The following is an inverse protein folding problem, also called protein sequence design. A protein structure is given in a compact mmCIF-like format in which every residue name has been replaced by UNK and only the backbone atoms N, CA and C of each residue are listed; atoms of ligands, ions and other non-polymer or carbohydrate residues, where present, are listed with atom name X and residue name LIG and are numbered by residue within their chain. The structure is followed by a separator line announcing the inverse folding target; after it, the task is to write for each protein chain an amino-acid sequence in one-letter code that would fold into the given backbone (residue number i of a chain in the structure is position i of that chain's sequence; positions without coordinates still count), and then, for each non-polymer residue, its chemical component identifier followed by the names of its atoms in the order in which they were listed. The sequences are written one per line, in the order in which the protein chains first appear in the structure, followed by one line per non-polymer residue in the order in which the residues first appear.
data_IF_705703943930
#
_entry.id   IF_705703943930
#
_cell.length_a   1.000
_cell.length_b   1.000
_cell.length_c   1.000
_cell.angle_alpha   90.00
_cell.angle_beta   90.00
_cell.angle_gamma   90.00
#
_symmetry.space_group_name_H-M   'P 1'
#
loop_
_entity.id
_entity.type
_entity.pdbx_description
1 polymer ?
#
# COMPACT_ATOMS: atom_id res chain seq x y z
N UNK A 1 11.54 -2.95 -1.62
CA UNK A 1 9.94 -2.36 -1.45
C UNK A 1 9.73 -2.95 -0.02
N UNK A 2 9.47 -2.57 0.82
CA UNK A 2 8.74 -3.16 1.82
C UNK A 2 7.72 -2.64 2.83
N UNK A 3 6.88 -3.05 3.07
CA UNK A 3 5.49 -2.88 3.78
C UNK A 3 4.95 -3.72 5.17
N UNK A 4 5.33 -2.77 6.22
CA UNK A 4 5.22 -3.60 7.57
C UNK A 4 3.72 -3.05 8.35
N UNK A 5 3.05 -3.75 8.96
CA UNK A 5 1.98 -3.19 9.66
C UNK A 5 2.44 -3.35 11.13
N UNK A 6 1.44 -1.80 11.56
CA UNK A 6 2.32 -1.44 12.74
C UNK A 6 1.09 -1.84 13.71
N UNK A 7 -0.34 -1.40 13.14
CA UNK A 7 -1.07 -1.66 14.17
C UNK A 7 -2.24 -1.70 13.73
N UNK A 8 -3.34 -2.59 13.81
CA UNK A 8 -4.95 -2.09 13.70
C UNK A 8 -5.82 -1.67 14.60
N UNK A 9 -6.91 -1.41 13.94
CA UNK A 9 -8.36 -1.46 14.67
C UNK A 9 -9.63 -2.17 14.40
N UNK A 10 -9.65 -3.04 15.00
CA UNK A 10 -11.12 -3.52 14.64
C UNK A 10 -10.93 -4.84 13.92
N UNK A 11 -11.64 -5.88 13.50
CA UNK A 11 -11.85 -7.09 12.97
C UNK A 11 -13.63 -6.73 12.40
N UNK A 12 -13.59 -8.11 11.45
CA UNK A 12 -15.32 -8.20 10.88
C UNK A 12 -16.21 -8.21 12.03
N UNK A 13 -15.82 -8.56 13.26
CA UNK A 13 -17.18 -8.82 14.45
C UNK A 13 -17.00 -7.18 14.00
N UNK A 14 -16.26 -6.49 14.30
CA UNK A 14 -16.43 -4.91 14.38
C UNK A 14 -17.31 -4.07 13.47
N UNK A 15 -17.19 -4.63 12.57
CA UNK A 15 -17.76 -4.34 10.72
C UNK A 15 -19.95 -4.70 10.91
N UNK A 16 -19.42 -6.02 11.70
CA UNK A 16 -20.53 -6.38 11.72
C UNK A 16 -21.40 -6.13 13.13
N UNK A 17 -20.83 -5.44 13.97
CA UNK A 17 -21.27 -4.91 15.23
C UNK A 17 -22.48 -3.41 15.13
N UNK A 18 -21.02 -2.78 13.78
CA UNK A 18 -21.31 -1.68 13.25
C UNK A 18 -22.28 -1.12 12.70
N UNK A 19 -22.16 -2.20 11.76
CA UNK A 19 -23.96 -2.37 10.97
C UNK A 19 -25.23 -2.45 11.68
N UNK A 20 -24.81 -3.53 12.82
CA UNK A 20 -26.59 -3.84 13.71
C UNK A 20 -26.46 -2.96 14.65
N UNK A 21 -25.76 -1.47 14.78
CA UNK A 21 -26.17 -0.83 15.88
C UNK A 21 -27.55 0.19 15.16
N UNK A 22 -27.52 0.38 14.14
CA UNK A 22 -28.92 0.65 13.65
C UNK A 22 -30.26 -0.16 13.98
N UNK A 23 -30.17 -1.54 14.68
CA UNK A 23 -31.35 -1.68 15.49
C UNK A 23 -31.16 -2.03 16.61
N UNK A 24 -30.25 -1.78 17.15
CA UNK A 24 -29.78 -1.64 18.84
C UNK A 24 -29.48 -3.23 19.19
N UNK A 25 -28.99 -3.98 17.95
CA UNK A 25 -28.25 -5.05 18.04
C UNK A 25 -27.12 -5.78 18.58
N UNK A 26 -26.08 -6.63 18.95
CA UNK A 26 -24.91 -7.06 18.57
C UNK A 26 -24.71 -8.48 18.59
N UNK A 27 -23.69 -9.14 17.94
CA UNK A 27 -23.36 -10.15 18.27
C UNK A 27 -22.32 -10.50 18.57
N UNK A 28 -22.19 -11.93 19.17
CA UNK A 28 -20.01 -12.40 19.41
C UNK A 28 -20.58 -13.51 18.47
N UNK A 29 -18.69 -13.64 18.78
CA UNK A 29 -18.09 -15.18 17.54
C UNK A 29 -19.11 -16.04 18.40
N UNK A 30 -18.97 -17.20 17.19
CA UNK A 30 -19.23 -18.83 17.62
C UNK A 30 -17.63 -19.04 17.72
N UNK A 31 -18.15 -19.94 18.92
CA UNK A 31 -16.62 -20.52 19.36
C UNK A 31 -16.51 -21.93 19.22
N UNK A 32 -15.25 -21.95 18.36
CA UNK A 32 -15.22 -23.91 18.05
C UNK A 32 -14.39 -23.94 18.96
N UNK A 33 -14.13 -25.39 19.69
CA UNK A 33 -12.78 -25.84 19.92
C UNK A 33 -12.08 -26.62 18.92
N UNK A 34 -10.93 -26.23 18.81
CA UNK A 34 -9.89 -26.15 17.65
C UNK A 34 -8.54 -26.35 18.74
N UNK A 35 -8.07 -27.91 18.78
CA UNK A 35 -6.85 -28.26 19.24
C UNK A 35 -6.17 -27.80 20.59
N UNK A 36 -7.35 -27.44 21.28
CA UNK A 36 -7.23 -27.00 23.09
C UNK A 36 -7.58 -25.57 22.72
N UNK A 37 -7.58 -25.12 21.79
CA UNK A 37 -8.25 -23.43 21.91
C UNK A 37 -9.32 -23.45 21.37
N UNK A 38 -9.97 -22.23 21.94
CA UNK A 38 -11.20 -21.45 21.78
C UNK A 38 -11.00 -20.52 20.19
N UNK A 39 -11.28 -20.86 18.97
CA UNK A 39 -11.32 -20.31 17.88
C UNK A 39 -12.45 -19.31 17.93
N UNK A 40 -12.47 -18.44 17.45
CA UNK A 40 -13.74 -17.46 17.36
C UNK A 40 -13.95 -17.32 15.90
N UNK A 41 -15.37 -17.82 15.38
CA UNK A 41 -15.41 -17.79 14.40
C UNK A 41 -16.46 -16.71 13.77
N UNK A 42 -17.07 -15.94 13.23
CA UNK A 42 -18.27 -15.17 12.28
C UNK A 42 -19.46 -16.39 12.37
N UNK A 43 -20.64 -15.97 12.80
CA UNK A 43 -21.43 -16.61 12.53
C UNK A 43 -22.05 -16.76 10.92
N UNK A 44 -22.86 -17.30 9.94
CA UNK A 44 -22.87 -17.68 9.14
C UNK A 44 -23.99 -16.31 8.34
N UNK A 45 -24.49 -15.95 9.20
CA UNK A 45 -25.46 -14.83 9.61
C UNK A 45 -24.87 -13.41 9.41
N UNK A 46 -23.84 -13.52 9.96
CA UNK A 46 -22.91 -12.24 9.95
C UNK A 46 -22.15 -11.75 8.46
N UNK A 47 -21.56 -13.23 7.85
CA UNK A 47 -20.87 -13.44 7.15
C UNK A 47 -21.72 -12.79 6.15
N UNK A 48 -23.14 -13.14 5.77
CA UNK A 48 -23.83 -12.63 4.61
C UNK A 48 -24.29 -11.61 5.49
N UNK A 49 -23.97 -10.66 6.25
CA UNK A 49 -23.98 -9.41 6.19
C UNK A 49 -23.46 -8.53 6.04
N UNK A 50 -22.09 -8.98 5.80
CA UNK A 50 -21.05 -8.46 5.30
C UNK A 50 -20.89 -8.61 4.25
N UNK A 51 -21.17 -9.79 3.46
CA UNK A 51 -21.48 -9.44 1.85
C UNK A 51 -22.76 -8.71 1.81
N UNK A 52 -23.91 -8.96 2.25
CA UNK A 52 -24.89 -7.71 1.45
C UNK A 52 -24.56 -6.03 1.57
N UNK A 53 -23.77 -6.08 2.85
CA UNK A 53 -23.62 -4.74 2.90
C UNK A 53 -22.17 -3.68 2.14
N UNK A 54 -20.89 -4.81 1.50
CA UNK A 54 -20.43 -4.85 0.53
C UNK A 54 -21.01 -4.54 -0.86
N UNK A 55 -22.20 -5.22 -1.23
CA UNK A 55 -22.39 -5.83 -2.73
C UNK A 55 -23.75 -4.52 -2.84
N UNK A 56 -24.11 -3.30 -1.47
CA UNK A 56 -25.09 -2.72 -1.71
C UNK A 56 -24.18 -1.64 -1.40
N UNK A 57 -22.53 -1.40 -1.48
CA UNK A 57 -21.93 0.01 -1.31
C UNK A 57 -22.69 0.61 -0.12
N UNK A 58 -22.93 0.02 1.28
CA UNK A 58 -23.26 0.21 2.73
C UNK A 58 -21.91 0.26 3.22
N UNK A 59 -21.02 1.47 2.60
CA UNK A 59 -19.74 1.80 3.18
C UNK A 59 -18.95 1.64 4.27
N UNK A 60 -20.37 2.64 5.04
CA UNK A 60 -20.06 3.34 6.68
C UNK A 60 -19.34 1.81 7.64
N UNK A 61 -20.11 1.13 8.23
CA UNK A 61 -19.43 -0.05 8.30
C UNK A 61 -18.12 -0.47 8.63
N UNK A 62 -17.67 -0.22 7.26
CA UNK A 62 -16.10 -0.83 6.74
C UNK A 62 -15.31 0.35 6.95
N UNK A 63 -15.60 1.14 7.56
CA UNK A 63 -15.45 2.55 7.96
C UNK A 63 -14.67 2.44 9.39
N UNK A 64 -15.11 1.50 10.22
CA UNK A 64 -15.33 1.37 11.80
C UNK A 64 -13.49 0.06 11.94
N UNK A 65 -12.93 -0.70 10.98
CA UNK A 65 -12.01 -0.82 11.02
C UNK A 65 -11.13 -0.43 10.44
N UNK A 66 -9.49 -0.33 11.25
CA UNK A 66 -8.30 0.51 10.25
C UNK A 66 -7.13 -0.15 10.25
N UNK A 67 -5.99 0.19 9.62
CA UNK A 67 -4.63 0.11 10.06
C UNK A 67 -3.82 0.60 9.70
N UNK A 68 -3.06 0.88 10.19
CA UNK A 68 -1.70 1.29 9.90
C UNK A 68 -0.17 0.70 9.65
N UNK A 69 0.49 1.42 8.13
CA UNK A 69 1.50 0.44 7.68
C UNK A 69 2.63 1.42 7.66
N UNK A 70 3.98 1.02 7.88
CA UNK A 70 5.11 1.73 7.88
C UNK A 70 5.46 1.65 6.28
N UNK A 71 5.74 1.99 5.69
CA UNK A 71 6.37 1.72 3.93
C UNK A 71 7.49 1.88 3.68
N UNK A 72 8.60 1.37 2.76
CA UNK A 72 9.67 1.92 1.84
C UNK A 72 8.96 1.63 0.64
N UNK A 73 9.56 2.36 -0.56
CA UNK A 73 9.52 2.41 -1.73
C UNK A 73 9.86 3.49 -2.56
N UNK A 74 10.47 3.92 -3.97
CA UNK A 74 10.45 4.74 -4.17
C UNK A 74 9.92 5.83 -4.66
N UNK A 75 9.82 6.82 -4.65
CA UNK A 75 9.51 8.33 -4.73
C UNK A 75 8.39 8.18 -5.92
N UNK A 76 8.45 7.51 -7.03
CA UNK A 76 7.23 7.37 -7.52
C UNK A 76 6.40 6.62 -7.59
N UNK A 77 6.49 5.72 -6.79
CA UNK A 77 5.33 4.94 -6.06
C UNK A 77 4.75 5.74 -5.45
N UNK A 78 5.60 6.20 -4.29
CA UNK A 78 5.03 7.03 -2.99
C UNK A 78 4.00 8.17 -3.60
N UNK A 79 4.28 8.95 -4.77
CA UNK A 79 3.76 9.99 -5.54
C UNK A 79 2.21 9.51 -6.14
N UNK A 80 1.83 8.25 -6.56
CA UNK A 80 0.91 7.62 -7.23
C UNK A 80 -0.30 7.24 -5.93
N UNK A 81 0.62 6.70 -4.53
CA UNK A 81 -0.41 6.18 -3.65
C UNK A 81 -0.68 7.50 -2.71
N UNK A 82 0.25 8.16 -2.73
CA UNK A 82 -0.28 9.53 -1.99
C UNK A 82 -1.61 10.24 -2.48
N UNK A 83 -2.37 10.00 -3.85
CA UNK A 83 -2.93 10.52 -4.73
C UNK A 83 -4.77 10.08 -3.98
N UNK A 84 -4.39 8.65 -3.19
CA UNK A 84 -5.54 8.44 -2.28
C UNK A 84 -5.62 9.08 -0.70
N UNK A 85 -6.44 10.12 -0.93
CA UNK A 85 -6.76 10.83 0.21
C UNK A 85 -8.05 10.29 1.53
N UNK A 86 -9.22 10.09 0.86
CA UNK A 86 -10.28 9.38 1.36
C UNK A 86 -10.19 8.51 2.18
N UNK A 87 -10.03 8.99 3.61
CA UNK A 87 -9.97 7.51 4.58
C UNK A 87 -8.76 7.55 4.92
N UNK A 88 -7.57 8.22 4.37
CA UNK A 88 -6.24 8.03 4.53
C UNK A 88 -5.49 8.67 4.88
N UNK A 89 -4.15 9.07 5.85
CA UNK A 89 -3.58 10.10 6.41
C UNK A 89 -2.24 9.48 6.08
N UNK A 90 -1.16 10.10 5.69
CA UNK A 90 0.03 10.25 5.35
C UNK A 90 1.11 11.20 6.17
N UNK A 91 2.06 10.25 6.56
CA UNK A 91 3.66 11.30 7.05
C UNK A 91 4.83 10.23 6.55
N UNK A 92 5.37 11.22 5.82
CA UNK A 92 6.76 11.08 4.74
C UNK A 92 7.98 11.52 5.42
N UNK A 93 8.52 10.94 5.09
CA UNK A 93 10.15 11.27 6.09
C UNK A 93 10.47 12.29 4.61
N UNK A 94 10.76 14.03 5.35
CA UNK A 94 11.07 14.83 4.53
C UNK A 94 12.76 15.58 5.11
N UNK A 95 12.92 15.25 3.44
CA UNK A 95 14.22 15.64 2.81
C UNK A 95 14.75 16.82 3.06
N UNK A 96 13.70 17.63 3.80
CA UNK A 96 14.32 18.98 4.64
C UNK A 96 15.14 19.07 5.43
N UNK A 97 14.91 18.13 6.38
CA UNK A 97 15.53 17.93 7.82
C UNK A 97 16.40 16.45 7.78
N UNK A 98 16.36 15.80 7.01
CA UNK A 98 17.49 14.43 6.68
C UNK A 98 18.14 14.38 5.55
N UNK A 99 19.41 14.65 5.31
CA UNK A 99 20.35 14.78 5.06
C UNK A 99 21.28 14.04 4.58
N UNK A 100 20.67 12.57 5.08
CA UNK A 100 21.96 11.48 4.88
C UNK A 100 21.77 11.23 3.32
N UNK A 101 22.62 10.67 2.54
CA UNK A 101 22.33 9.99 1.02
C UNK A 101 21.69 8.86 1.38
N UNK A 102 20.12 8.71 0.39
CA UNK A 102 19.01 7.83 0.11
C UNK A 102 19.65 7.02 -0.13
N UNK A 103 18.80 5.50 -0.03
CA UNK A 103 19.11 4.37 -0.98
C UNK A 103 18.40 4.93 -2.61
N UNK A 104 19.02 4.06 -3.38
CA UNK A 104 18.24 4.20 -4.47
C UNK A 104 17.84 2.84 -4.79
N UNK A 105 16.12 2.59 -5.39
CA UNK A 105 15.54 1.65 -5.81
C UNK A 105 16.03 0.76 -7.31
N UNK A 106 16.27 -0.13 -7.24
CA UNK A 106 16.49 -0.45 -8.78
C UNK A 106 15.51 -2.10 -9.33
N UNK A 107 15.11 -2.13 -10.29
CA UNK A 107 14.50 -3.03 -10.96
C UNK A 107 14.78 -4.41 -10.97
N UNK A 108 14.14 -5.55 -10.78
CA UNK A 108 15.06 -6.73 -10.82
C UNK A 108 15.06 -7.04 -12.57
N UNK A 109 14.76 -6.53 -12.74
CA UNK A 109 14.92 -6.29 -14.61
C UNK A 109 14.31 -5.63 -15.40
N UNK A 110 14.57 -4.81 -16.65
CA UNK A 110 13.78 -4.01 -17.37
C UNK A 110 12.67 -4.34 -18.07
N UNK A 111 11.53 -3.95 -18.03
CA UNK A 111 10.46 -4.48 -18.83
C UNK A 111 10.35 -3.61 -20.06
N UNK A 112 9.39 -4.05 -21.30
CA UNK A 112 9.63 -3.43 -22.65
C UNK A 112 8.56 -2.65 -22.47
N UNK A 113 7.98 -1.87 -23.31
CA UNK A 113 7.09 -1.12 -23.23
C UNK A 113 5.50 -2.27 -23.52
N UNK A 114 4.31 -1.78 -23.44
CA UNK A 114 3.05 -2.65 -23.52
C UNK A 114 2.98 -2.00 -25.13
N UNK A 115 2.46 -2.77 -26.37
CA UNK A 115 1.85 -2.35 -27.61
C UNK A 115 0.77 -1.72 -27.63
N UNK A 116 -0.38 -2.47 -26.40
CA UNK A 116 -1.88 -2.48 -26.63
C UNK A 116 -2.24 -1.87 -25.42
N UNK A 117 -1.00 -1.01 -24.70
CA UNK A 117 -2.23 -0.48 -22.98
C UNK A 117 -1.20 1.05 -23.30
N UNK A 118 -2.47 2.03 -22.92
CA UNK A 118 -2.03 3.59 -23.28
C UNK A 118 -0.91 3.51 -21.61
N UNK A 119 -1.38 2.64 -20.79
CA UNK A 119 -0.61 2.57 -19.24
C UNK A 119 -0.23 1.38 -19.08
N UNK A 120 1.25 1.16 -18.32
CA UNK A 120 1.66 -0.34 -17.95
C UNK A 120 2.86 -0.68 -18.70
N UNK A 121 3.42 -2.06 -18.61
CA UNK A 121 4.31 -2.17 -19.10
C UNK A 121 3.99 -3.75 -19.29
N UNK A 122 4.85 -4.05 -20.54
CA UNK A 122 4.85 -5.67 -20.89
C UNK A 122 5.49 -6.54 -20.05
N UNK A 123 5.10 -8.08 -19.40
CA UNK A 123 6.14 -8.63 -18.55
C UNK A 123 7.44 -9.41 -19.19
N UNK A 124 7.40 -9.21 -20.57
CA UNK A 124 8.99 -9.02 -21.25
C UNK A 124 10.08 -8.73 -20.80
N UNK A 125 11.11 -8.91 -21.28
CA UNK A 125 12.63 -8.57 -20.86
C UNK A 125 12.99 -7.70 -21.69
N UNK A 126 13.62 -6.86 -21.49
CA UNK A 126 14.99 -5.72 -22.61
C UNK A 126 15.84 -6.34 -23.24
N UNK A 127 16.32 -6.87 -23.99
CA UNK A 127 17.27 -7.49 -24.48
C UNK A 127 18.46 -6.89 -23.92
N UNK A 128 19.03 -5.71 -23.71
CA UNK A 128 20.27 -5.17 -23.37
C UNK A 128 20.14 -4.42 -21.93
N UNK A 129 19.93 -5.70 -20.64
CA UNK A 129 19.98 -5.38 -19.58
C UNK A 129 21.08 -4.89 -18.93
N UNK A 130 22.14 -5.15 -19.00
CA UNK A 130 23.02 -4.91 -18.67
C UNK A 130 23.79 -3.40 -19.06
N UNK A 131 23.37 -3.02 -20.12
CA UNK A 131 23.84 -1.42 -20.69
C UNK A 131 22.99 -0.75 -20.19
N UNK A 132 21.44 -1.38 -19.74
CA UNK A 132 20.30 -0.11 -19.44
C UNK A 132 21.15 -0.20 -17.77
N UNK A 133 21.05 -1.42 -17.16
CA UNK A 133 21.67 -1.14 -15.85
C UNK A 133 23.01 -0.12 -15.42
N UNK A 134 24.02 -0.43 -16.21
CA UNK A 134 25.04 0.54 -16.55
C UNK A 134 24.62 2.12 -16.56
N UNK A 135 23.83 2.30 -17.22
CA UNK A 135 23.40 3.78 -17.18
C UNK A 135 22.29 4.56 -16.41
N UNK A 136 21.51 3.11 -15.56
CA UNK A 136 20.80 3.63 -14.53
C UNK A 136 21.42 4.10 -13.27
N UNK A 137 22.68 2.91 -12.82
CA UNK A 137 23.47 3.23 -11.89
C UNK A 137 24.35 4.37 -12.35
N UNK A 138 24.95 4.78 -13.30
CA UNK A 138 26.01 5.87 -13.37
C UNK A 138 25.14 7.26 -13.10
N UNK A 139 23.77 7.29 -13.80
CA UNK A 139 22.83 8.69 -13.95
C UNK A 139 22.43 8.46 -12.51
N UNK A 140 22.08 7.88 -11.20
CA UNK A 140 21.55 8.00 -9.85
C UNK A 140 23.05 8.38 -9.53
N UNK A 141 24.19 7.43 -9.41
CA UNK A 141 25.29 8.14 -9.10
C UNK A 141 25.24 9.41 -8.77
N UNK A 142 25.61 10.13 -10.55
CA UNK A 142 25.96 11.75 -10.41
C UNK A 142 24.72 12.32 -9.92
N UNK A 143 23.70 11.59 -9.85
CA UNK A 143 22.11 12.58 -9.20
C UNK A 143 22.70 12.82 -7.20
N UNK A 144 22.96 11.54 -6.62
CA UNK A 144 23.98 11.18 -5.76
C UNK A 144 24.80 11.87 -5.30
N UNK A 145 25.91 12.11 -5.93
CA UNK A 145 27.31 13.20 -5.98
C UNK A 145 26.94 14.49 -6.27
N UNK A 146 26.20 14.59 -6.89
CA UNK A 146 25.52 16.69 -7.18
C UNK A 146 25.07 16.67 -5.67
N UNK A 147 23.92 15.93 -5.28
CA UNK A 147 23.35 16.24 -4.11
C UNK A 147 23.99 16.17 -2.03
N UNK A 148 25.00 15.43 -2.75
CA UNK A 148 26.43 15.38 -1.76
C UNK A 148 27.22 16.65 -1.69
N UNK A 149 27.29 17.07 -3.25
CA UNK A 149 28.66 18.24 -3.34
C UNK A 149 27.63 19.68 -2.87
N UNK A 150 26.50 19.54 -3.68
CA UNK A 150 25.73 20.62 -2.78
C UNK A 150 25.41 21.09 -1.57
N UNK A 151 25.32 20.06 -0.50
CA UNK A 151 25.27 19.88 1.00
C UNK A 151 26.61 20.52 1.31
N UNK A 152 27.46 19.97 0.61
CA UNK A 152 28.62 20.22 1.46
C UNK A 152 29.34 21.88 1.18
N UNK A 153 28.81 22.39 -0.17
CA UNK A 153 28.88 23.52 -0.57
C UNK A 153 28.12 24.76 0.57
N UNK A 154 27.42 24.10 1.16
CA UNK A 154 26.49 24.96 2.26
C UNK A 154 25.33 24.81 1.54
N UNK A 155 24.98 24.52 0.38
CA UNK A 155 22.97 24.82 -0.21
C UNK A 155 22.27 23.91 1.10
N UNK A 156 21.25 24.85 1.14
CA UNK A 156 20.12 24.22 1.74
C UNK A 156 19.45 22.95 1.43
N UNK A 157 19.17 21.84 2.37
CA UNK A 157 19.09 20.79 1.81
C UNK A 157 17.10 20.57 0.84
N UNK A 158 15.85 21.40 1.54
CA UNK A 158 15.85 22.47 0.71
C UNK A 158 15.22 22.31 -0.99
N UNK A 159 16.73 22.70 -1.37
CA UNK A 159 17.52 22.82 -2.45
C UNK A 159 17.81 21.78 -3.35
N UNK A 160 19.28 21.54 -2.24
CA UNK A 160 19.84 20.40 -2.74
C UNK A 160 19.35 18.91 -3.17
N UNK A 161 17.90 18.83 -2.39
CA UNK A 161 17.41 17.47 -2.79
C UNK A 161 16.65 17.29 -4.34
N UNK A 162 16.53 18.49 -4.84
CA UNK A 162 15.77 19.04 -6.18
C UNK A 162 16.46 17.97 -7.64
N UNK A 163 18.05 17.34 -7.23
CA UNK A 163 18.49 16.58 -7.97
C UNK A 163 18.28 14.99 -7.69
N UNK A 164 17.68 14.94 -7.04
CA UNK A 164 17.58 13.55 -6.48
C UNK A 164 16.51 12.81 -7.32
N UNK A 165 17.07 11.08 -7.59
CA UNK A 165 16.21 11.30 -8.65
C UNK A 165 14.94 10.73 -8.24
N UNK A 166 13.96 10.09 -8.80
CA UNK A 166 12.57 9.85 -8.64
C UNK A 166 12.64 8.13 -8.23
N UNK A 167 13.64 7.37 -8.49
CA UNK A 167 13.93 6.32 -7.91
C UNK A 167 14.63 6.32 -6.40
N UNK A 168 15.05 7.17 -5.66
CA UNK A 168 15.40 7.42 -4.70
C UNK A 168 14.29 6.99 -3.83
N UNK A 169 14.40 6.06 -2.55
CA UNK A 169 13.70 5.45 -1.89
C UNK A 169 13.21 6.82 -0.65
N UNK A 170 11.90 6.10 -0.71
CA UNK A 170 11.21 7.40 0.46
C UNK A 170 11.06 6.28 1.08
N UNK A 171 9.95 6.80 3.04
CA UNK A 171 9.67 6.39 3.65
C UNK A 171 8.20 6.83 3.99
N UNK A 172 7.38 6.34 4.87
CA UNK A 172 6.10 6.71 5.06
C UNK A 172 5.29 5.79 6.09
N UNK A 173 4.50 6.74 7.01
CA UNK A 173 3.58 6.28 7.70
C UNK A 173 2.08 5.99 6.82
N UNK A 174 1.33 5.41 6.88
CA UNK A 174 -0.13 5.15 6.04
C UNK A 174 -0.85 4.80 7.12
N UNK A 175 -1.62 5.20 7.28
CA UNK A 175 -3.18 4.84 8.13
C UNK A 175 -4.58 5.05 8.11
N UNK A 176 -5.66 4.30 7.29
CA UNK A 176 -6.81 4.64 7.15
C UNK A 176 -7.71 3.52 7.05
N UNK A 177 -8.81 3.23 7.27
CA UNK A 177 -9.96 2.74 7.14
C UNK A 177 -9.75 1.69 6.35
N UNK A 178 -10.74 0.11 6.72
CA UNK A 178 -10.67 -1.28 5.72
C UNK A 178 -11.23 -0.76 4.56
N UNK A 179 -12.26 0.41 4.49
CA UNK A 179 -12.88 0.76 3.27
C UNK A 179 -11.93 1.25 2.00
N UNK A 180 -10.91 2.36 2.65
CA UNK A 180 -9.90 3.09 1.75
C UNK A 180 -9.02 2.28 1.37
N UNK A 181 -8.34 1.28 2.31
CA UNK A 181 -7.35 0.41 1.62
C UNK A 181 -7.82 -0.15 0.78
N UNK A 182 -9.46 -0.73 0.63
CA UNK A 182 -9.91 -1.55 -0.21
C UNK A 182 -10.24 -1.12 -1.78
N UNK A 183 -10.43 0.47 -1.72
CA UNK A 183 -10.52 0.91 -2.74
C UNK A 183 -9.17 1.15 -3.64
N UNK A 184 -7.74 1.06 -2.47
CA UNK A 184 -6.60 1.33 -2.92
C UNK A 184 -6.11 0.00 -4.00
N UNK A 185 -6.94 -1.33 -3.12
CA UNK A 185 -6.23 -2.03 -3.49
C UNK A 185 -6.93 -2.75 -4.81
N UNK A 186 -8.46 -2.35 -4.86
CA UNK A 186 -8.99 -2.44 -6.05
C UNK A 186 -8.60 -1.89 -7.46
N UNK A 187 -8.03 -0.23 -6.92
CA UNK A 187 -7.61 0.30 -8.65
C UNK A 187 -6.21 -0.20 -8.51
N UNK A 188 -5.58 -0.32 -7.77
CA UNK A 188 -4.33 -0.29 -8.31
C UNK A 188 -3.66 -1.79 -8.26
N UNK A 189 -4.09 -2.93 -8.16
CA UNK A 189 -4.28 -4.28 -8.55
C UNK A 189 -4.93 -4.78 -9.99
N UNK A 190 -5.20 -4.04 -10.84
CA UNK A 190 -5.73 -3.98 -12.36
C UNK A 190 -4.79 -4.51 -12.76
N UNK A 191 -5.25 -4.83 -14.33
CA UNK A 191 -3.88 -5.42 -15.16
C UNK A 191 -3.23 -4.36 -15.30
N UNK A 192 -3.52 -2.91 -16.07
CA UNK A 192 -3.01 -1.93 -16.13
C UNK A 192 -2.26 -0.85 -15.28
N UNK A 193 -2.26 -1.65 -13.87
CA UNK A 193 -1.66 -0.60 -13.08
C UNK A 193 -0.05 -0.90 -13.40
N UNK A 194 0.75 0.05 -12.51
CA UNK A 194 2.23 -0.33 -12.45
C UNK A 194 2.47 -0.84 -11.77
N UNK A 195 3.64 -1.98 -11.89
CA UNK A 195 3.73 -3.32 -11.32
C UNK A 195 4.48 -2.87 -9.97
N UNK A 196 5.14 -1.79 -9.62
CA UNK A 196 6.09 -1.29 -8.87
C UNK A 196 4.60 -0.74 -7.48
N UNK A 197 3.68 -0.44 -7.48
CA UNK A 197 3.06 0.19 -7.34
C UNK A 197 1.78 -0.66 -6.88
N UNK A 198 1.68 -1.92 -7.59
CA UNK A 198 0.74 -3.36 -7.60
C UNK A 198 1.98 -4.15 -6.41
N UNK A 199 2.55 -4.36 -6.78
CA UNK A 199 3.38 -5.20 -5.39
C UNK A 199 3.68 -4.33 -4.02
N UNK A 200 3.58 -3.20 -4.01
CA UNK A 200 3.13 -2.42 -2.55
C UNK A 200 1.88 -2.95 -1.87
N UNK A 201 0.48 -2.65 -3.19
CA UNK A 201 -0.37 -2.88 -2.71
C UNK A 201 -0.94 -4.44 -2.41
N UNK A 202 -0.09 -4.85 -2.87
CA UNK A 202 -0.81 -6.68 -3.03
C UNK A 202 0.18 -7.19 -1.56
N UNK A 203 0.85 -6.38 -0.79
CA UNK A 203 1.61 -6.89 0.26
C UNK A 203 0.33 -5.79 1.65
N UNK A 204 0.20 -4.75 1.42
CA UNK A 204 -1.05 -4.12 1.76
C UNK A 204 -2.28 -5.38 2.11
N UNK A 205 -2.58 -6.25 1.27
CA UNK A 205 -4.00 -6.72 0.60
C UNK A 205 -3.72 -8.13 1.54
N UNK A 206 -2.27 -8.69 1.73
CA UNK A 206 -2.44 -9.50 2.59
C UNK A 206 -2.15 -9.02 3.91
N UNK A 207 -1.75 -8.33 4.28
CA UNK A 207 -2.23 -7.75 5.70
C UNK A 207 -3.67 -7.31 6.05
N UNK A 208 -4.29 -6.75 4.91
CA UNK A 208 -5.99 -6.61 5.56
C UNK A 208 -6.70 -7.87 5.25
N UNK A 209 -5.99 -8.77 4.69
CA UNK A 209 -6.80 -10.15 4.51
C UNK A 209 -6.77 -10.97 6.07
N UNK A 210 -5.65 -10.71 6.69
CA UNK A 210 -5.49 -11.42 7.84
C UNK A 210 -6.00 -10.98 9.27
N UNK A 211 -6.59 -9.46 9.11
CA UNK A 211 -7.29 -8.61 10.13
C UNK A 211 -8.34 -8.93 9.92
N UNK A 212 -9.08 -8.94 8.04
CA UNK A 212 -10.59 -8.75 8.02
C UNK A 212 -10.62 -9.97 7.18
N UNK A 213 -10.98 -10.98 7.46
CA UNK A 213 -11.03 -12.13 6.20
C UNK A 213 -11.97 -12.10 5.39
N UNK A 214 -13.46 -11.95 5.93
CA UNK A 214 -14.31 -12.01 5.33
C UNK A 214 -15.24 -10.77 4.67
N UNK A 215 -14.61 -9.45 5.50
CA UNK A 215 -14.28 -7.95 4.82
C UNK A 215 -14.09 -7.83 3.63
N UNK A 216 -12.43 -8.28 3.43
CA UNK A 216 -11.79 -8.17 3.08
C UNK A 216 -11.93 -8.91 1.52
N UNK A 217 -13.02 -10.11 1.39
CA UNK A 217 -13.30 -10.74 0.49
C UNK A 217 -14.56 -10.46 -0.15
N UNK A 218 -15.14 -9.74 0.67
CA UNK A 218 -16.37 -8.97 0.12
C UNK A 218 -16.05 -7.97 -0.55
N UNK A 219 -15.01 -7.05 -0.20
CA UNK A 219 -15.00 -5.93 -0.57
C UNK A 219 -14.00 -5.72 -2.00
N UNK A 220 -13.53 -6.74 -2.16
CA UNK A 220 -11.87 -6.57 -3.02
C UNK A 220 -11.80 -8.08 -3.88
N UNK A 221 -13.05 -9.15 -3.52
CA UNK A 221 -13.13 -10.24 -4.08
C UNK A 221 -12.04 -11.15 -3.78
N UNK A 222 -12.31 -13.04 -3.83
CA UNK A 222 -11.34 -13.56 -2.97
C UNK A 222 -10.45 -13.97 -4.47
#
# INVERSE_FOLDING_TARGET
MTVNLIDHMGNDLSVVNAARVSFQKETDWDTIPFAGKTEGILKDKDVGLIKYLAKHNHWTPFGHGSAQFRIKAPVFVARQLMKHQVGLVWNEVSRRYVKDIPDIWSPSYWRQAADDVKQGSSHEEVQSQTIIDHMYIDASRHCLDAYKAMLDMGVCAEQARSVLPQSMLTEWYWSGTLMAFARVYNLRTTRDAQLETKEVTIEIGKHMRDLFPESWAALCGS
#
